data_IF_121964952387
#
_entry.id   IF_121964952387
#
_cell.length_a   1.000
_cell.length_b   1.000
_cell.length_c   1.000
_cell.angle_alpha   90.00
_cell.angle_beta   90.00
_cell.angle_gamma   90.00
#
_symmetry.space_group_name_H-M   'P 1'
#
loop_
_entity.id
_entity.type
_entity.pdbx_description
1 polymer ?
#
# COMPACT_ATOMS: atom_id res chain seq x y z
N UNK A 1 10.35 -0.61 16.01
CA UNK A 1 9.07 -0.46 15.91
C UNK A 1 8.39 0.68 15.30
N UNK A 2 7.07 1.37 14.90
CA UNK A 2 6.67 2.13 14.28
C UNK A 2 7.01 3.62 14.69
N UNK A 3 7.18 4.11 13.77
CA UNK A 3 7.51 5.77 13.50
C UNK A 3 6.51 6.75 13.53
N UNK A 4 5.80 7.04 14.48
CA UNK A 4 4.74 8.35 13.72
C UNK A 4 5.24 9.88 13.33
N UNK A 5 4.30 9.77 11.93
CA UNK A 5 4.88 11.28 11.20
C UNK A 5 5.37 12.18 12.07
N UNK A 6 4.34 12.42 12.53
CA UNK A 6 3.75 13.73 13.56
C UNK A 6 4.90 13.94 14.84
N UNK A 7 5.67 12.29 15.46
CA UNK A 7 6.64 12.61 16.28
C UNK A 7 8.11 13.45 15.20
N UNK A 8 8.49 12.39 14.22
CA UNK A 8 9.33 12.66 13.41
C UNK A 8 9.65 14.28 13.20
N UNK A 9 8.44 15.34 12.63
CA UNK A 9 8.25 16.19 12.33
C UNK A 9 8.15 17.36 13.46
N UNK A 10 8.06 16.93 14.80
CA UNK A 10 8.58 17.78 16.19
C UNK A 10 10.10 17.42 16.04
N UNK A 11 10.53 16.08 15.77
CA UNK A 11 11.94 15.97 16.29
C UNK A 11 12.76 16.82 15.16
N UNK A 12 11.87 16.78 14.21
CA UNK A 12 13.52 17.57 12.63
C UNK A 12 13.11 19.09 13.18
N UNK A 13 11.69 19.63 13.36
CA UNK A 13 12.15 20.87 14.12
C UNK A 13 12.71 21.55 14.95
N UNK A 14 12.59 20.45 16.08
CA UNK A 14 13.32 20.70 17.35
C UNK A 14 14.67 20.63 16.88
N UNK A 15 15.54 19.61 15.87
CA UNK A 15 16.93 19.15 15.11
C UNK A 15 17.39 20.58 14.90
N UNK A 16 16.09 21.32 13.87
CA UNK A 16 17.09 22.76 13.34
C UNK A 16 16.90 23.70 14.45
N UNK A 17 16.79 23.70 15.80
CA UNK A 17 17.27 25.02 16.52
C UNK A 17 15.79 26.04 16.90
N UNK A 18 14.99 25.10 16.22
CA UNK A 18 13.43 25.82 16.71
C UNK A 18 12.25 25.10 18.06
N UNK A 19 11.42 25.63 18.74
CA UNK A 19 10.04 24.96 18.96
C UNK A 19 9.07 24.65 18.27
N UNK A 20 8.68 23.38 18.14
CA UNK A 20 7.05 22.84 17.62
C UNK A 20 6.30 23.97 17.99
N UNK A 21 5.05 24.19 17.53
CA UNK A 21 3.88 24.88 17.72
C UNK A 21 4.40 26.52 18.18
N UNK A 22 5.58 26.74 18.71
CA UNK A 22 5.99 28.51 18.82
C UNK A 22 6.33 28.92 17.59
N UNK A 23 7.41 28.59 17.60
CA UNK A 23 8.26 28.82 15.93
C UNK A 23 7.73 28.37 14.77
N UNK A 24 7.24 26.67 14.56
CA UNK A 24 6.83 26.66 13.80
C UNK A 24 5.59 25.78 13.94
N UNK A 25 4.80 26.15 13.80
CA UNK A 25 3.40 25.39 13.81
C UNK A 25 3.26 24.23 12.90
N UNK A 26 2.59 23.05 13.41
CA UNK A 26 2.38 21.92 12.68
C UNK A 26 0.86 21.77 12.21
N UNK A 27 0.77 21.89 11.07
CA UNK A 27 -0.99 21.82 10.17
C UNK A 27 -1.51 20.62 9.82
N UNK A 28 -1.88 20.09 9.96
CA UNK A 28 -2.89 18.90 9.70
C UNK A 28 -3.48 18.70 8.05
N UNK A 29 -3.12 18.71 7.03
CA UNK A 29 -3.29 19.05 5.62
C UNK A 29 -4.55 17.43 5.47
N UNK A 30 -4.16 16.40 6.23
CA UNK A 30 -5.45 15.04 5.98
C UNK A 30 -4.64 14.34 4.96
N UNK A 31 -4.97 13.15 4.82
CA UNK A 31 -4.48 11.82 3.80
C UNK A 31 -4.35 12.74 2.30
N UNK A 32 -3.57 12.84 1.13
CA UNK A 32 -3.78 12.77 0.13
C UNK A 32 -4.07 11.44 -0.62
N UNK A 33 -4.88 11.59 -2.03
CA UNK A 33 -5.41 10.28 -2.32
C UNK A 33 -4.37 9.10 -2.80
N UNK A 34 -4.94 7.86 -2.29
CA UNK A 34 -3.59 6.84 -2.47
C UNK A 34 -2.60 6.68 -0.99
N UNK A 35 -2.89 7.71 -0.50
CA UNK A 35 -2.09 7.64 0.71
C UNK A 35 -2.67 6.61 2.08
N UNK A 36 -1.46 5.31 2.29
CA UNK A 36 -2.27 4.72 3.36
C UNK A 36 -1.48 5.77 4.98
N UNK A 37 -2.29 5.09 5.65
CA UNK A 37 -2.57 5.98 7.78
C UNK A 37 -1.04 4.81 7.89
N UNK A 38 -1.24 3.39 7.89
CA UNK A 38 0.10 3.09 8.75
C UNK A 38 0.61 1.92 7.06
N UNK A 39 1.85 1.56 6.95
CA UNK A 39 2.67 0.44 6.45
C UNK A 39 2.50 -1.10 6.81
N UNK A 40 2.45 -1.89 6.17
CA UNK A 40 2.29 -3.06 7.08
C UNK A 40 3.67 -3.84 6.17
N UNK A 41 4.44 -4.13 7.50
CA UNK A 41 6.30 -4.62 7.06
C UNK A 41 6.26 -5.59 6.37
N UNK A 42 4.97 -6.48 6.12
CA UNK A 42 5.00 -8.09 5.35
C UNK A 42 3.44 -8.15 5.15
N UNK A 43 3.10 -8.62 4.33
CA UNK A 43 1.54 -9.18 4.15
C UNK A 43 1.38 -10.76 4.34
N UNK A 44 0.38 -10.88 5.63
CA UNK A 44 0.13 -11.99 6.13
C UNK A 44 0.01 -12.93 5.26
N UNK A 45 -0.25 -12.89 4.21
CA UNK A 45 -0.18 -13.85 3.16
C UNK A 45 1.19 -13.98 2.04
N UNK A 46 2.26 -13.58 2.42
CA UNK A 46 3.48 -14.00 2.02
C UNK A 46 3.88 -14.55 2.86
N UNK A 47 4.86 -16.06 2.36
CA UNK A 47 5.47 -17.28 2.94
C UNK A 47 6.83 -16.83 3.32
N UNK A 48 7.33 -16.13 4.20
CA UNK A 48 8.45 -15.73 4.82
C UNK A 48 9.59 -17.24 4.81
N UNK A 49 10.79 -16.70 4.64
CA UNK A 49 11.69 -17.98 4.55
C UNK A 49 12.62 -17.40 5.39
N UNK A 50 13.59 -17.76 6.21
CA UNK A 50 15.01 -16.98 6.91
C UNK A 50 16.00 -17.35 6.07
N UNK A 51 16.86 -15.96 6.20
CA UNK A 51 18.41 -16.24 5.76
C UNK A 51 19.11 -16.82 6.57
N UNK A 52 20.13 -17.10 6.60
CA UNK A 52 21.33 -16.72 7.53
C UNK A 52 21.48 -15.48 8.49
N UNK A 53 21.20 -14.78 8.03
CA UNK A 53 20.88 -13.77 8.81
C UNK A 53 19.77 -13.20 9.71
N UNK A 54 19.39 -12.99 10.53
CA UNK A 54 18.18 -12.94 11.64
C UNK A 54 17.63 -11.86 11.22
N UNK A 55 18.04 -10.66 10.53
CA UNK A 55 17.48 -9.79 9.93
C UNK A 55 16.67 -9.17 8.65
N UNK A 56 17.11 -10.68 8.12
CA UNK A 56 16.88 -10.40 6.56
C UNK A 56 15.82 -11.79 6.36
N UNK A 57 14.71 -11.50 5.39
CA UNK A 57 13.75 -12.71 5.44
C UNK A 57 13.55 -12.62 3.44
N UNK A 58 13.20 -13.52 3.02
CA UNK A 58 13.38 -13.91 1.30
C UNK A 58 11.60 -14.17 1.56
N UNK A 59 10.80 -13.45 0.49
CA UNK A 59 9.88 -13.91 -0.09
C UNK A 59 10.11 -15.56 -0.73
N UNK A 60 8.96 -16.01 -0.85
CA UNK A 60 9.16 -17.20 -1.80
C UNK A 60 8.14 -16.76 -3.01
N UNK A 61 8.73 -16.61 -3.98
CA UNK A 61 8.09 -15.91 -5.43
C UNK A 61 6.46 -16.51 -5.72
N UNK A 62 5.54 -15.81 -5.52
CA UNK A 62 4.42 -16.41 -6.24
C UNK A 62 4.42 -16.79 -7.57
N UNK A 63 4.02 -17.81 -8.18
CA UNK A 63 3.46 -18.43 -9.35
C UNK A 63 3.09 -17.31 -10.16
N UNK A 64 3.60 -16.45 -10.91
CA UNK A 64 3.46 -15.58 -11.93
C UNK A 64 2.71 -16.19 -13.00
N UNK A 65 1.47 -16.21 -13.10
CA UNK A 65 1.06 -17.28 -14.42
C UNK A 65 1.04 -15.83 -15.61
N UNK A 66 1.45 -15.69 -16.70
CA UNK A 66 1.13 -14.91 -17.44
C UNK A 66 0.32 -15.07 -18.33
N UNK A 67 -0.08 -15.94 -19.01
CA UNK A 67 -1.27 -16.67 -19.14
C UNK A 67 -2.64 -16.03 -18.98
N UNK A 68 -2.57 -15.92 -17.87
CA UNK A 68 -3.56 -15.72 -16.41
C UNK A 68 -3.32 -14.02 -17.04
N UNK A 69 -2.72 -13.26 -16.60
CA UNK A 69 -2.61 -12.11 -16.86
C UNK A 69 -2.48 -11.47 -17.98
N UNK A 70 -2.92 -12.18 -19.87
CA UNK A 70 -2.55 -11.32 -20.45
C UNK A 70 -4.29 -12.04 -21.04
N UNK A 71 -4.75 -13.11 -20.40
CA UNK A 71 -6.33 -13.34 -20.64
C UNK A 71 -6.82 -12.29 -20.17
N UNK A 72 -6.31 -12.03 -18.41
CA UNK A 72 -7.25 -10.94 -17.89
C UNK A 72 -7.53 -9.26 -18.43
N UNK A 73 -6.59 -9.51 -18.77
CA UNK A 73 -6.34 -8.05 -19.97
C UNK A 73 -7.70 -8.01 -20.86
N UNK A 74 -7.42 -9.00 -21.85
CA UNK A 74 -8.37 -9.34 -22.76
C UNK A 74 -9.76 -9.63 -22.40
N UNK A 75 -9.86 -9.83 -21.34
CA UNK A 75 -11.22 -10.01 -20.41
C UNK A 75 -11.34 -7.75 -20.13
N UNK A 76 -10.36 -7.85 -19.74
CA UNK A 76 -11.13 -5.84 -19.22
C UNK A 76 -11.24 -5.14 -20.33
N UNK A 77 -10.12 -5.59 -21.34
CA UNK A 77 -10.78 -4.50 -22.38
C UNK A 77 -11.98 -4.29 -22.81
N UNK A 78 -12.90 -6.04 -22.80
CA UNK A 78 -14.28 -5.95 -23.32
C UNK A 78 -15.54 -5.39 -22.59
N UNK A 79 -14.51 -5.11 -21.44
CA UNK A 79 -15.94 -4.21 -20.35
C UNK A 79 -15.61 -2.89 -19.87
N UNK A 80 -14.39 -2.41 -20.49
CA UNK A 80 -14.08 -1.22 -20.26
C UNK A 80 -14.97 0.09 -20.59
N UNK A 81 -15.71 -0.20 -21.87
CA UNK A 81 -16.50 0.64 -22.02
C UNK A 81 -17.73 0.31 -22.02
N UNK A 82 -18.32 -0.62 -21.09
CA UNK A 82 -19.09 -0.91 -20.56
C UNK A 82 -20.06 -0.23 -19.29
N UNK A 83 -20.79 -0.93 -18.49
CA UNK A 83 -21.01 -0.31 -17.22
C UNK A 83 -20.29 -0.53 -16.35
N UNK A 84 -19.98 0.31 -15.48
CA UNK A 84 -18.71 0.57 -14.32
C UNK A 84 -19.12 -0.77 -13.77
N UNK A 85 -20.06 -1.33 -13.14
CA UNK A 85 -20.94 -2.58 -12.17
C UNK A 85 -20.46 -3.62 -13.10
N UNK A 86 -20.06 -4.41 -14.44
CA UNK A 86 -19.28 -5.25 -14.87
C UNK A 86 -17.53 -4.76 -14.51
N UNK A 87 -16.91 -3.71 -14.73
CA UNK A 87 -15.67 -3.59 -14.48
C UNK A 87 -15.48 -4.38 -12.78
N UNK A 88 -16.32 -3.62 -11.52
CA UNK A 88 -15.74 -3.71 -10.35
C UNK A 88 -16.18 -5.80 -10.25
N UNK A 89 -17.27 -6.14 -10.98
CA UNK A 89 -17.38 -7.64 -10.53
C UNK A 89 -16.24 -8.54 -11.06
N UNK A 90 -15.65 -7.82 -12.63
CA UNK A 90 -14.57 -8.34 -13.40
C UNK A 90 -13.14 -8.13 -12.05
N UNK A 91 -12.81 -7.26 -11.70
CA UNK A 91 -11.75 -6.90 -10.93
C UNK A 91 -12.09 -7.43 -9.54
N UNK A 92 -13.36 -7.75 -8.81
CA UNK A 92 -13.26 -8.72 -7.64
C UNK A 92 -13.22 -10.26 -7.83
N UNK A 93 -13.28 -10.77 -9.07
CA UNK A 93 -12.90 -12.07 -9.74
C UNK A 93 -11.43 -12.17 -9.48
N UNK A 94 -10.46 -11.18 -10.66
CA UNK A 94 -9.21 -11.16 -11.01
C UNK A 94 -8.18 -10.89 -10.23
N UNK A 95 -8.58 -9.60 -9.00
CA UNK A 95 -8.29 -9.02 -8.01
C UNK A 95 -8.35 -9.35 -6.05
N UNK A 96 -8.23 -10.85 -6.33
CA UNK A 96 -8.74 -11.52 -4.67
C UNK A 96 -8.44 -10.61 -3.69
N UNK A 97 -7.54 -9.53 -3.34
CA UNK A 97 -7.03 -9.00 -1.87
C UNK A 97 -7.86 -7.65 -2.45
N UNK A 98 -8.43 -7.16 -3.77
CA UNK A 98 -9.74 -6.10 -4.14
C UNK A 98 -11.07 -6.10 -3.37
N UNK A 99 -10.91 -5.56 -2.24
CA UNK A 99 -11.80 -5.48 -1.03
C UNK A 99 -12.97 -4.02 -1.87
N UNK A 100 -14.13 -3.76 -2.48
CA UNK A 100 -14.93 -2.78 -2.57
C UNK A 100 -15.54 -1.81 -1.41
N UNK A 101 -15.18 -0.78 -0.89
CA UNK A 101 -16.04 -0.18 0.25
C UNK A 101 -17.22 0.14 -0.37
N UNK A 102 -18.20 -0.44 0.01
CA UNK A 102 -19.53 0.13 0.27
C UNK A 102 -19.99 1.54 0.63
#
# INVERSE_FOLDING_TARGET
>A
KPVKIVDLAKDLITLSGYKPEEDIKIEYTGLRPGEKLYEELLMDEIALTSTGHNKIFVERPMENNIDFVEKSIEEFKKVVYNDKEEIFALIEKKVPTYIRKK
#
